data_IF_096784826799
#
_entry.id   IF_096784826799
#
_cell.length_a   1.000
_cell.length_b   1.000
_cell.length_c   1.000
_cell.angle_alpha   90.00
_cell.angle_beta   90.00
_cell.angle_gamma   90.00
#
_symmetry.space_group_name_H-M   'P 1'
#
loop_
_entity.id
_entity.type
_entity.pdbx_description
1 polymer ?
#
# COMPACT_ATOMS: atom_id res chain seq x y z
N UNK A 1 -15.83 -23.46 5.55
CA UNK A 1 -15.38 -22.02 5.47
C UNK A 1 -14.11 -22.30 5.11
N UNK A 2 -13.46 -21.11 4.21
CA UNK A 2 -11.54 -21.47 4.27
C UNK A 2 -11.64 -20.97 5.77
N UNK A 3 -10.32 -21.37 6.27
CA UNK A 3 -9.70 -20.53 7.53
C UNK A 3 -8.32 -19.53 7.18
N UNK A 4 -8.57 -18.44 6.70
CA UNK A 4 -7.56 -17.62 6.41
C UNK A 4 -6.60 -18.00 7.89
N UNK A 5 -5.38 -18.41 7.42
CA UNK A 5 -4.25 -18.44 8.44
C UNK A 5 -4.01 -17.42 7.51
N UNK A 6 -3.00 -16.92 8.73
CA UNK A 6 -1.99 -15.54 8.41
C UNK A 6 -0.37 -16.64 8.24
N UNK A 7 0.59 -16.58 7.09
CA UNK A 7 1.25 -17.18 7.02
C UNK A 7 3.18 -16.55 6.76
N UNK A 8 3.53 -17.03 8.31
CA UNK A 8 4.52 -16.08 8.09
C UNK A 8 6.08 -16.43 8.00
N UNK A 9 5.38 -17.87 7.68
CA UNK A 9 7.18 -18.66 6.95
C UNK A 9 7.85 -18.32 6.44
N UNK A 10 7.51 -17.43 5.49
CA UNK A 10 8.55 -16.72 5.12
C UNK A 10 9.95 -15.76 5.32
N UNK A 11 9.48 -15.14 6.28
CA UNK A 11 10.12 -14.17 7.06
C UNK A 11 10.69 -12.88 6.17
N UNK A 12 9.77 -12.70 5.09
CA UNK A 12 10.79 -11.74 3.73
C UNK A 12 9.25 -10.32 3.86
N UNK A 13 9.92 -9.11 4.52
CA UNK A 13 9.24 -7.83 4.40
C UNK A 13 8.99 -7.65 2.60
N UNK A 14 8.23 -7.31 1.79
CA UNK A 14 8.00 -6.24 0.83
C UNK A 14 7.34 -5.43 1.24
N UNK A 15 7.43 -3.96 0.38
CA UNK A 15 6.78 -3.34 -0.55
C UNK A 15 5.66 -3.56 -1.38
N UNK A 16 4.54 -3.58 -1.01
CA UNK A 16 3.37 -3.72 -1.76
C UNK A 16 2.53 -2.88 -2.64
N UNK A 17 3.31 -1.13 -2.25
CA UNK A 17 2.50 -0.32 -2.95
C UNK A 17 3.46 0.99 -2.35
N UNK A 18 3.89 2.03 -3.26
CA UNK A 18 4.39 2.92 -3.40
C UNK A 18 5.38 3.33 -4.26
N UNK A 19 6.14 4.54 -5.00
CA UNK A 19 6.72 4.72 -5.98
C UNK A 19 7.69 5.42 -4.94
N UNK A 20 9.11 4.82 -5.77
CA UNK A 20 10.56 5.60 -5.00
C UNK A 20 11.16 5.90 -6.37
N UNK A 21 12.48 7.17 -6.02
CA UNK A 21 13.48 7.04 -7.13
C UNK A 21 14.69 6.36 -7.03
N UNK A 22 15.39 6.93 -7.78
CA UNK A 22 16.79 6.03 -7.09
C UNK A 22 17.34 6.37 -5.61
N UNK A 23 17.62 5.04 -5.17
CA UNK A 23 18.05 4.99 -3.73
C UNK A 23 16.94 4.74 -3.16
N UNK A 24 15.59 4.74 -3.05
CA UNK A 24 14.23 4.22 -1.99
C UNK A 24 14.02 5.68 -1.55
N UNK A 25 14.18 6.62 -2.16
CA UNK A 25 13.55 7.66 -2.06
C UNK A 25 11.97 7.58 -2.24
N UNK A 26 11.17 7.69 -1.37
CA UNK A 26 9.53 7.78 -1.37
C UNK A 26 9.06 8.81 -2.41
N UNK A 27 8.07 8.97 -3.62
CA UNK A 27 7.40 9.50 -4.45
C UNK A 27 6.43 9.93 -3.32
N UNK A 28 6.47 11.56 -2.94
CA UNK A 28 5.23 11.80 -2.57
C UNK A 28 4.39 12.53 -3.31
N UNK A 29 2.92 12.32 -3.41
CA UNK A 29 2.13 12.98 -4.30
C UNK A 29 0.43 12.41 -3.82
N UNK A 30 -0.33 12.15 -5.06
CA UNK A 30 -1.46 11.86 -5.14
C UNK A 30 -1.53 11.16 -6.41
N UNK A 31 -0.70 10.57 -7.26
CA UNK A 31 -0.59 10.15 -8.54
C UNK A 31 -0.88 8.66 -8.36
N UNK A 32 -1.95 8.34 -9.26
CA UNK A 32 -2.55 7.06 -9.31
C UNK A 32 -1.43 6.36 -9.90
N UNK A 33 -1.01 5.15 -9.92
CA UNK A 33 -0.03 4.21 -10.59
C UNK A 33 -0.95 2.26 -10.20
N UNK A 34 -0.18 1.61 -10.99
CA UNK A 34 -0.23 -0.02 -10.17
C UNK A 34 0.74 0.10 -9.41
N UNK A 35 0.40 -0.36 -7.99
CA UNK A 35 0.74 -1.18 -6.64
C UNK A 35 1.88 -0.12 -6.52
N UNK A 36 3.19 -0.71 -6.97
CA UNK A 36 4.72 0.13 -6.83
C UNK A 36 4.80 1.50 -7.44
N UNK A 37 3.65 1.70 -8.77
CA UNK A 37 4.15 3.27 -9.39
C UNK A 37 3.26 3.91 -8.69
N UNK A 38 1.80 3.78 -7.76
CA UNK A 38 1.41 4.74 -7.12
C UNK A 38 2.09 5.69 -5.82
N UNK A 39 1.61 6.83 -5.74
CA UNK A 39 2.18 8.00 -5.10
C UNK A 39 1.41 7.76 -3.79
N UNK A 40 1.70 8.43 -2.93
CA UNK A 40 1.54 8.36 -1.62
C UNK A 40 2.54 9.68 -0.35
N UNK A 41 1.22 10.73 -0.02
CA UNK A 41 1.45 11.65 0.30
C UNK A 41 2.23 11.50 2.20
N UNK A 42 1.36 11.03 2.90
CA UNK A 42 1.46 10.18 4.42
C UNK A 42 0.60 9.50 4.49
N UNK A 43 0.72 7.84 4.18
CA UNK A 43 -0.25 7.57 4.71
C UNK A 43 -0.22 6.95 5.97
N UNK A 44 -1.39 6.89 6.34
CA UNK A 44 -1.57 6.70 8.17
C UNK A 44 -2.30 5.24 9.17
N UNK A 45 -3.01 4.48 7.88
CA UNK A 45 -3.75 3.96 8.45
C UNK A 45 -4.14 3.31 6.97
N UNK A 46 -4.40 1.45 7.41
CA UNK A 46 -4.91 0.33 6.82
C UNK A 46 -5.73 -0.37 7.00
N UNK A 47 -6.53 -1.10 6.23
CA UNK A 47 -7.36 -2.06 6.17
C UNK A 47 -8.13 -2.86 4.67
N UNK A 48 -8.31 -4.38 4.87
CA UNK A 48 -8.75 -5.06 4.14
C UNK A 48 -10.46 -5.48 4.12
N UNK A 49 -10.93 -4.86 2.71
CA UNK A 49 -11.92 -5.16 2.64
C UNK A 49 -12.11 -5.56 1.34
N UNK A 50 -12.82 -6.95 0.99
CA UNK A 50 -13.24 -7.78 0.22
C UNK A 50 -11.78 -8.06 -0.71
N UNK A 51 -10.63 -8.28 -0.20
CA UNK A 51 -9.34 -8.42 -1.14
C UNK A 51 -8.65 -7.34 -1.54
N UNK A 52 -9.39 -6.17 -0.93
CA UNK A 52 -8.47 -4.75 -1.43
C UNK A 52 -8.19 -3.80 -0.44
N UNK A 53 -6.70 -3.83 -0.27
CA UNK A 53 -6.12 -2.70 0.69
C UNK A 53 -6.74 -1.47 0.63
N UNK A 54 -7.10 -1.14 1.47
CA UNK A 54 -7.79 0.42 1.42
C UNK A 54 -6.48 1.19 2.15
N UNK A 55 -5.94 2.65 2.46
CA UNK A 55 -4.71 3.06 2.86
C UNK A 55 -4.98 4.32 3.18
N UNK A 56 -5.38 5.04 4.56
CA UNK A 56 -5.55 6.53 4.62
C UNK A 56 -4.56 7.05 4.05
N UNK A 57 -4.39 8.16 3.29
CA UNK A 57 -3.50 8.98 3.09
C UNK A 57 -3.62 10.50 3.58
N UNK A 58 -3.36 10.72 4.55
CA UNK A 58 -4.23 12.21 5.83
C UNK A 58 -3.64 13.52 4.93
N UNK A 59 -2.55 13.85 4.42
CA UNK A 59 -2.48 15.16 3.86
C UNK A 59 -2.44 14.99 2.62
N UNK A 60 -3.21 14.17 2.00
CA UNK A 60 -3.72 13.82 0.55
C UNK A 60 -5.52 13.71 0.71
N UNK A 61 -5.80 13.79 1.91
CA UNK A 61 -7.22 14.29 2.18
C UNK A 61 -7.95 12.68 1.33
N UNK A 62 -7.28 11.76 1.09
CA UNK A 62 -8.14 10.35 0.04
C UNK A 62 -7.48 9.23 0.92
N UNK A 63 -8.63 8.35 0.39
CA UNK A 63 -8.92 6.99 0.82
C UNK A 63 -7.97 6.08 -0.68
N UNK A 64 -7.15 5.40 -0.56
CA UNK A 64 -6.69 5.17 -1.87
C UNK A 64 -6.94 3.37 -1.54
N UNK A 65 -6.60 2.97 -2.64
CA UNK A 65 -7.31 1.62 -3.34
C UNK A 65 -6.30 0.43 -3.53
N UNK A 66 -5.54 -0.40 -3.12
CA UNK A 66 -4.19 -1.12 -3.78
C UNK A 66 -5.29 -2.22 -3.99
N UNK A 67 -4.98 -2.99 -5.08
CA UNK A 67 -4.33 -4.09 -5.72
C UNK A 67 -3.17 -4.80 -5.45
N UNK A 68 -3.38 -6.19 -5.19
CA UNK A 68 -1.96 -6.56 -4.69
C UNK A 68 -1.90 -8.17 -5.03
#
# INVERSE_FOLDING_TARGET
MPTFVIDLSSDTVSTVAGATINGGVPIKGREDGDGTLGHFEFPGAVTIYHGVLYVTDTPADTIRSVSF
#
